data_IF_864750567254
#
_entry.id   IF_864750567254
#
_cell.length_a   1.000
_cell.length_b   1.000
_cell.length_c   1.000
_cell.angle_alpha   90.00
_cell.angle_beta   90.00
_cell.angle_gamma   90.00
#
_symmetry.space_group_name_H-M   'P 1'
#
loop_
_entity.id
_entity.type
_entity.pdbx_description
1 polymer ?
#
# COMPACT_ATOMS: atom_id res chain seq x y z
N UNK A 1 -0.64 12.27 -33.11
CA UNK A 1 0.15 13.09 -32.08
C UNK A 1 -1.68 13.72 -31.92
N UNK A 2 -2.62 13.41 -31.26
CA UNK A 2 -3.54 14.52 -30.90
C UNK A 2 -3.57 15.39 -29.71
N UNK A 3 -3.88 16.25 -30.44
CA UNK A 3 -3.60 17.88 -29.28
C UNK A 3 -4.58 17.03 -28.02
N UNK A 4 -4.04 17.33 -26.97
CA UNK A 4 -4.60 17.05 -25.91
C UNK A 4 -5.51 17.82 -25.64
N UNK A 5 -6.91 18.47 -25.96
CA UNK A 5 -7.54 19.20 -25.54
C UNK A 5 -7.73 19.73 -24.03
N UNK A 6 -7.16 20.73 -23.84
CA UNK A 6 -6.97 21.46 -22.53
C UNK A 6 -8.31 21.62 -21.63
N UNK A 7 -8.55 20.41 -21.11
CA UNK A 7 -10.17 20.65 -20.31
C UNK A 7 -9.57 21.29 -19.12
N UNK A 8 -10.51 22.14 -19.06
CA UNK A 8 -10.77 23.51 -18.08
C UNK A 8 -11.48 22.66 -16.97
N UNK A 9 -10.82 21.51 -16.01
CA UNK A 9 -10.98 20.37 -14.82
C UNK A 9 -11.42 21.33 -13.68
N UNK A 10 -12.08 22.49 -13.93
CA UNK A 10 -12.70 23.23 -12.77
C UNK A 10 -13.85 23.06 -12.19
N UNK A 11 -15.16 21.86 -12.63
CA UNK A 11 -15.67 21.41 -12.23
C UNK A 11 -16.00 19.66 -12.74
N UNK A 12 -15.88 19.61 -11.88
CA UNK A 12 -16.13 18.04 -11.85
C UNK A 12 -17.26 17.06 -10.86
N UNK A 13 -18.01 16.46 -11.80
CA UNK A 13 -19.06 15.86 -10.78
C UNK A 13 -19.51 14.69 -10.78
N UNK A 14 -19.57 14.00 -9.47
CA UNK A 14 -20.07 12.19 -9.62
C UNK A 14 -21.28 12.43 -9.28
N UNK A 15 -21.94 11.64 -10.65
CA UNK A 15 -23.48 11.04 -10.63
C UNK A 15 -23.29 9.29 -10.63
N UNK A 16 -24.38 8.91 -9.71
CA UNK A 16 -24.87 8.05 -9.33
C UNK A 16 -25.48 7.25 -10.51
N UNK A 17 -25.31 6.23 -11.18
CA UNK A 17 -25.44 5.64 -12.34
C UNK A 17 -25.88 4.11 -12.12
N UNK A 18 -26.94 3.53 -11.20
CA UNK A 18 -27.19 2.27 -10.79
C UNK A 18 -26.71 1.73 -10.21
N UNK A 19 -25.68 1.00 -9.99
CA UNK A 19 -24.58 0.36 -9.06
C UNK A 19 -22.97 1.19 -8.64
N UNK A 20 -23.07 2.55 -10.56
CA UNK A 20 -21.61 2.81 -10.16
C UNK A 20 -21.97 4.50 -10.17
N UNK A 21 -20.95 5.27 -10.33
CA UNK A 21 -20.26 6.41 -10.11
C UNK A 21 -19.52 6.67 -11.39
N UNK A 22 -20.14 7.65 -12.15
CA UNK A 22 -19.39 8.09 -13.40
C UNK A 22 -18.90 10.01 -12.89
N UNK A 23 -17.66 10.33 -13.76
CA UNK A 23 -16.97 11.55 -13.36
C UNK A 23 -17.60 12.50 -14.79
N UNK A 24 -18.62 13.04 -14.35
CA UNK A 24 -18.55 14.27 -15.71
C UNK A 24 -17.59 15.68 -15.28
N UNK A 25 -17.46 16.15 -16.47
CA UNK A 25 -16.64 17.47 -16.75
C UNK A 25 -17.91 18.35 -17.74
N UNK A 26 -18.17 19.04 -17.33
CA UNK A 26 -19.57 19.94 -17.23
C UNK A 26 -20.68 19.10 -18.00
N UNK A 27 -21.42 19.07 -18.98
CA UNK A 27 -22.54 18.12 -19.47
C UNK A 27 -21.81 16.26 -19.89
N UNK A 28 -20.91 16.40 -20.01
CA UNK A 28 -20.17 15.11 -20.85
C UNK A 28 -19.30 14.47 -19.63
N UNK A 29 -19.42 13.09 -20.04
CA UNK A 29 -18.89 11.88 -19.20
C UNK A 29 -17.34 12.53 -19.77
N UNK A 30 -16.64 12.36 -18.07
CA UNK A 30 -14.73 12.13 -18.14
C UNK A 30 -14.71 10.33 -19.06
N UNK A 31 -14.11 10.55 -19.68
CA UNK A 31 -13.36 9.64 -20.49
C UNK A 31 -11.47 9.29 -20.50
N UNK A 32 -11.60 8.07 -20.61
CA UNK A 32 -10.06 7.83 -20.82
C UNK A 32 -9.49 7.88 -21.68
N UNK A 33 -8.37 7.92 -22.08
CA UNK A 33 -7.57 7.77 -23.51
C UNK A 33 -7.65 7.57 -24.23
N UNK A 34 -8.49 5.89 -24.26
CA UNK A 34 -9.02 5.35 -25.16
C UNK A 34 -10.69 5.55 -25.42
N UNK A 35 -11.08 6.77 -25.16
CA UNK A 35 -12.55 6.91 -25.26
C UNK A 35 -13.95 6.25 -23.92
N UNK A 36 -13.34 5.52 -23.01
CA UNK A 36 -14.25 4.88 -22.05
C UNK A 36 -14.42 5.86 -20.67
N UNK A 37 -15.71 6.27 -20.08
CA UNK A 37 -16.47 6.50 -19.54
C UNK A 37 -15.44 6.39 -18.14
N UNK A 38 -14.94 7.23 -17.39
CA UNK A 38 -14.21 7.08 -16.14
C UNK A 38 -15.37 6.55 -15.23
N UNK A 39 -15.74 4.93 -15.01
CA UNK A 39 -17.28 5.19 -13.92
C UNK A 39 -16.27 3.83 -13.25
N UNK A 40 -16.47 3.91 -11.79
CA UNK A 40 -16.50 2.93 -10.94
C UNK A 40 -17.28 2.95 -9.96
N UNK A 41 -17.77 1.85 -9.77
CA UNK A 41 -18.30 1.29 -8.17
C UNK A 41 -18.26 2.03 -6.86
N UNK A 42 -16.88 2.31 -6.75
CA UNK A 42 -16.13 2.96 -5.37
C UNK A 42 -16.13 4.27 -5.70
N UNK A 43 -17.35 4.94 -5.13
CA UNK A 43 -17.27 6.52 -5.16
C UNK A 43 -16.23 7.23 -4.08
N UNK A 44 -16.08 6.59 -3.28
CA UNK A 44 -14.72 7.05 -2.44
C UNK A 44 -13.35 7.10 -3.45
N UNK A 45 -12.99 6.34 -4.15
CA UNK A 45 -12.14 6.43 -5.22
C UNK A 45 -12.09 7.72 -6.47
N UNK A 46 -13.27 7.77 -6.98
CA UNK A 46 -13.77 8.43 -7.96
C UNK A 46 -13.73 10.20 -6.85
N UNK A 47 -14.37 9.95 -5.90
CA UNK A 47 -14.00 11.34 -5.45
C UNK A 47 -12.84 12.07 -4.79
N UNK A 48 -11.81 10.67 -4.40
CA UNK A 48 -10.33 10.54 -4.26
C UNK A 48 -9.45 11.60 -5.60
N UNK A 49 -9.99 10.97 -6.93
CA UNK A 49 -9.44 11.11 -8.24
C UNK A 49 -9.84 12.73 -8.22
N UNK A 50 -11.23 12.83 -8.32
CA UNK A 50 -11.60 14.45 -8.50
C UNK A 50 -10.78 14.94 -7.57
N UNK A 51 -10.58 15.34 -6.48
CA UNK A 51 -10.22 16.09 -5.14
C UNK A 51 -8.73 16.58 -6.07
N UNK A 52 -7.81 15.21 -6.47
CA UNK A 52 -6.40 15.46 -6.61
C UNK A 52 -6.66 16.51 -7.85
N UNK A 53 -7.32 16.14 -9.30
CA UNK A 53 -7.80 16.95 -10.50
C UNK A 53 -7.89 18.03 -10.01
N UNK A 54 -8.33 18.31 -9.55
CA UNK A 54 -9.27 19.74 -9.16
C UNK A 54 -7.54 20.48 -8.84
N UNK A 55 -7.29 19.43 -7.28
CA UNK A 55 -5.90 20.65 -6.60
C UNK A 55 -4.89 20.79 -7.66
N UNK A 56 -4.94 20.09 -8.59
CA UNK A 56 -3.49 20.27 -9.50
C UNK A 56 -3.95 20.78 -10.80
N UNK A 57 -5.40 21.54 -11.32
CA UNK A 57 -6.10 22.53 -11.98
C UNK A 57 -6.24 21.51 -13.50
N UNK A 58 -5.77 20.44 -13.69
CA UNK A 58 -5.94 19.70 -14.62
C UNK A 58 -5.48 17.73 -14.72
N UNK A 59 -4.91 17.87 -15.65
CA UNK A 59 -4.64 16.06 -15.56
C UNK A 59 -2.75 16.53 -14.88
N UNK A 60 -2.76 15.30 -13.84
CA UNK A 60 -1.71 15.45 -12.82
C UNK A 60 -0.51 15.14 -14.18
N UNK A 61 0.50 16.20 -13.49
CA UNK A 61 1.90 16.11 -14.55
C UNK A 61 2.66 14.95 -14.21
N UNK A 62 2.42 14.41 -12.75
CA UNK A 62 3.23 13.43 -12.37
C UNK A 62 2.61 11.57 -12.87
N UNK A 63 3.58 10.85 -13.50
CA UNK A 63 2.79 9.84 -14.44
C UNK A 63 1.48 9.38 -13.22
N UNK A 64 2.75 8.85 -11.84
CA UNK A 64 1.33 7.87 -11.03
C UNK A 64 0.86 9.20 -10.03
N UNK A 65 -0.52 8.19 -10.61
CA UNK A 65 -1.36 9.40 -9.86
C UNK A 65 -2.71 8.55 -10.08
N UNK A 66 -3.93 8.00 -8.94
CA UNK A 66 -4.78 7.21 -8.86
C UNK A 66 -5.79 7.58 -10.05
N UNK A 67 -5.74 8.53 -10.63
CA UNK A 67 -6.67 8.74 -11.89
C UNK A 67 -6.44 8.00 -12.77
N UNK A 68 -4.78 8.08 -12.97
CA UNK A 68 -3.88 7.04 -14.19
C UNK A 68 -4.00 5.83 -14.33
N UNK A 69 -3.79 5.34 -12.73
CA UNK A 69 -3.77 3.74 -11.97
C UNK A 69 -5.46 3.57 -12.54
N UNK A 70 -6.33 4.33 -12.29
CA UNK A 70 -7.73 3.42 -12.60
C UNK A 70 -7.86 3.36 -14.24
N UNK A 71 -7.48 4.29 -15.04
CA UNK A 71 -7.25 4.62 -16.35
C UNK A 71 -7.00 3.53 -17.09
N UNK A 72 -5.46 3.09 -16.44
CA UNK A 72 -5.00 1.67 -16.62
C UNK A 72 -6.03 0.16 -16.63
N UNK A 73 -6.22 0.39 -15.79
CA UNK A 73 -6.82 -0.64 -15.12
C UNK A 73 -8.15 -1.16 -15.79
N UNK A 74 -9.12 -0.01 -16.44
CA UNK A 74 -10.07 0.07 -17.51
C UNK A 74 -9.90 -0.60 -18.59
N UNK A 75 -8.34 0.30 -19.10
CA UNK A 75 -7.94 0.34 -20.49
C UNK A 75 -7.01 -0.90 -20.65
N UNK A 76 -6.21 -1.44 -20.21
CA UNK A 76 -5.51 -2.66 -20.19
C UNK A 76 -6.22 -3.71 -19.70
N UNK A 77 -6.86 -4.02 -17.96
CA UNK A 77 -7.36 -5.88 -17.83
C UNK A 77 -8.33 -5.64 -18.47
N UNK A 78 -9.51 -5.00 -18.23
CA UNK A 78 -11.13 -4.81 -18.93
C UNK A 78 -11.00 -4.94 -20.02
N UNK A 79 -9.71 -4.98 -21.09
CA UNK A 79 -9.75 -5.41 -22.31
C UNK A 79 -8.97 -6.92 -22.46
N UNK A 80 -8.91 -7.47 -21.15
CA UNK A 80 -8.18 -8.72 -21.55
C UNK A 80 -6.80 -9.00 -21.72
N UNK A 81 -6.69 -7.57 -21.76
CA UNK A 81 -4.56 -7.62 -21.57
C UNK A 81 -3.61 -7.91 -20.80
N UNK A 82 -4.27 -8.85 -19.99
CA UNK A 82 -3.46 -9.12 -18.76
C UNK A 82 -2.43 -10.24 -19.35
N UNK A 83 -1.22 -9.84 -19.65
CA UNK A 83 -0.13 -10.47 -20.33
C UNK A 83 0.24 -11.35 -19.58
N UNK A 84 0.40 -11.54 -17.93
CA UNK A 84 0.75 -12.83 -17.26
C UNK A 84 -0.24 -13.54 -16.75
N UNK A 85 -1.40 -13.47 -16.92
CA UNK A 85 -2.86 -14.60 -17.26
C UNK A 85 -3.03 -15.39 -18.01
N UNK A 86 -2.06 -14.87 -19.38
CA UNK A 86 -2.11 -15.49 -20.54
C UNK A 86 -0.94 -16.27 -20.98
N UNK A 87 0.10 -15.55 -20.04
CA UNK A 87 1.89 -16.24 -21.03
C UNK A 87 2.35 -15.88 -19.63
N UNK A 88 2.17 -17.02 -18.11
CA UNK A 88 3.07 -16.42 -17.18
C UNK A 88 4.56 -17.49 -16.93
N UNK A 89 4.24 -18.25 -18.01
CA UNK A 89 5.62 -19.10 -17.76
C UNK A 89 6.73 -18.55 -18.69
N UNK A 90 6.20 -18.01 -19.37
CA UNK A 90 7.12 -17.48 -20.56
C UNK A 90 7.68 -16.28 -20.36
N UNK A 91 6.71 -15.30 -19.44
CA UNK A 91 7.27 -13.97 -18.85
C UNK A 91 8.17 -14.38 -17.68
N UNK A 92 8.19 -15.04 -16.85
CA UNK A 92 8.93 -15.50 -15.47
C UNK A 92 10.28 -16.41 -16.43
N UNK A 93 9.85 -16.67 -17.41
CA UNK A 93 11.46 -17.55 -17.95
C UNK A 93 13.01 -15.77 -18.35
N UNK A 94 11.94 -14.62 -18.43
CA UNK A 94 12.65 -14.04 -18.76
C UNK A 94 12.69 -12.52 -17.73
N UNK A 95 11.79 -13.28 -16.48
CA UNK A 95 12.18 -11.89 -15.71
C UNK A 95 13.47 -11.42 -14.91
N UNK A 96 13.83 -10.51 -14.50
CA UNK A 96 15.31 -10.30 -14.61
C UNK A 96 15.49 -10.42 -13.14
N UNK A 97 14.61 -10.39 -12.40
CA UNK A 97 14.69 -10.66 -10.98
C UNK A 97 14.87 -12.19 -10.59
N UNK A 98 14.22 -12.52 -11.46
CA UNK A 98 14.61 -14.38 -11.37
C UNK A 98 15.97 -14.75 -12.42
N UNK A 99 16.36 -14.13 -13.04
CA UNK A 99 17.73 -14.44 -14.16
C UNK A 99 18.76 -13.82 -13.08
N UNK A 100 18.42 -12.84 -12.33
CA UNK A 100 19.44 -12.51 -11.20
C UNK A 100 19.73 -13.78 -10.18
N UNK A 101 18.56 -14.05 -9.69
CA UNK A 101 18.78 -15.94 -9.40
C UNK A 101 19.32 -16.71 -9.23
N UNK A 102 18.90 -17.28 -10.80
CA UNK A 102 19.09 -18.30 -11.43
C UNK A 102 20.17 -18.57 -12.51
N UNK A 103 20.51 -17.51 -12.57
CA UNK A 103 21.67 -17.20 -14.28
C UNK A 103 22.84 -16.45 -13.48
N UNK A 104 23.62 -16.24 -12.83
CA UNK A 104 24.40 -15.77 -12.08
C UNK A 104 25.36 -15.75 -13.49
N UNK A 105 26.49 -14.73 -13.82
CA UNK A 105 27.77 -15.07 -14.84
C UNK A 105 28.62 -15.47 -15.18
N UNK A 106 28.47 -16.39 -13.95
CA UNK A 106 29.47 -17.73 -13.74
C UNK A 106 28.85 -18.76 -13.16
N UNK A 107 29.07 -20.07 -13.63
CA UNK A 107 28.64 -21.24 -12.25
C UNK A 107 29.35 -21.53 -11.26
N UNK A 108 29.18 -21.01 -10.55
CA UNK A 108 30.42 -20.51 -8.97
C UNK A 108 28.98 -20.73 -7.81
N UNK A 109 29.65 -20.77 -6.60
CA UNK A 109 28.59 -21.38 -5.65
C UNK A 109 27.99 -19.67 -5.40
N UNK A 110 26.92 -19.79 -5.07
CA UNK A 110 25.39 -18.82 -4.50
C UNK A 110 25.93 -17.44 -3.35
N UNK A 111 27.08 -17.61 -2.75
CA UNK A 111 28.21 -17.29 -1.99
C UNK A 111 29.29 -16.12 -3.30
N UNK A 112 29.65 -16.61 -4.66
CA UNK A 112 30.09 -15.92 -5.31
C UNK A 112 29.47 -14.65 -6.27
N UNK A 113 28.05 -14.91 -6.18
CA UNK A 113 27.36 -13.55 -6.58
C UNK A 113 27.61 -12.21 -5.59
N UNK A 114 27.54 -12.79 -4.37
CA UNK A 114 27.60 -11.88 -3.26
C UNK A 114 29.17 -11.09 -2.96
N UNK A 115 29.99 -12.10 -3.36
CA UNK A 115 31.37 -11.30 -3.74
C UNK A 115 31.59 -10.88 -4.75
N UNK A 116 31.37 -11.28 -6.20
CA UNK A 116 31.47 -9.99 -7.02
C UNK A 116 30.73 -8.40 -6.58
N UNK A 117 29.71 -8.32 -6.63
CA UNK A 117 29.56 -7.62 -5.45
C UNK A 117 30.00 -6.76 -4.62
N UNK A 118 30.62 -7.33 -3.88
CA UNK A 118 31.58 -7.26 -2.60
C UNK A 118 32.92 -6.68 -3.28
N UNK A 119 33.39 -7.60 -4.53
CA UNK A 119 34.98 -6.90 -4.59
C UNK A 119 34.99 -5.07 -5.13
N UNK A 120 34.22 -4.37 -5.11
CA UNK A 120 33.97 -2.77 -5.55
C UNK A 120 33.34 -2.31 -4.35
N UNK A 121 33.18 -3.34 -2.71
CA UNK A 121 32.58 -2.55 -1.65
C UNK A 121 33.05 -0.74 -1.09
N UNK A 122 33.95 -0.20 -2.07
CA UNK A 122 34.74 1.12 -1.84
C UNK A 122 33.23 2.16 -2.48
N UNK A 123 32.47 1.28 -3.36
CA UNK A 123 31.42 2.72 -3.93
C UNK A 123 30.31 1.96 -2.82
N UNK A 124 29.57 3.12 -2.10
CA UNK A 124 28.49 3.32 -1.73
C UNK A 124 27.63 2.78 -2.45
N UNK A 125 27.40 2.98 -3.37
CA UNK A 125 25.94 2.30 -4.60
C UNK A 125 25.76 0.94 -4.46
N UNK A 126 26.96 0.39 -4.80
CA UNK A 126 27.16 -1.56 -4.68
C UNK A 126 26.61 -1.90 -3.43
N UNK A 127 26.78 -1.48 -2.48
CA UNK A 127 26.29 -1.50 -1.04
C UNK A 127 25.07 -1.28 -0.96
N UNK A 128 23.95 -0.47 -1.10
CA UNK A 128 22.79 0.13 -1.12
C UNK A 128 22.00 -1.21 -2.21
N UNK A 129 22.69 -1.31 -3.30
CA UNK A 129 22.08 -2.62 -4.30
C UNK A 129 22.36 -4.26 -3.25
N UNK A 130 23.39 -4.48 -2.81
CA UNK A 130 23.65 -5.49 -2.28
C UNK A 130 22.66 -5.73 -1.23
N UNK A 131 22.44 -4.71 -0.20
CA UNK A 131 21.74 -4.76 0.96
C UNK A 131 20.47 -4.83 0.29
N UNK A 132 19.70 -4.29 -0.56
CA UNK A 132 18.46 -3.93 -0.91
C UNK A 132 18.13 -5.03 -1.93
N UNK A 133 19.06 -6.10 -2.04
CA UNK A 133 18.71 -7.69 -2.92
C UNK A 133 18.69 -8.48 -1.85
N UNK A 134 19.41 -8.41 -0.93
CA UNK A 134 20.02 -9.71 0.26
C UNK A 134 18.51 -9.70 0.77
N UNK A 135 17.76 -8.15 1.14
CA UNK A 135 16.84 -8.07 1.96
C UNK A 135 15.31 -8.76 1.20
N UNK A 136 15.15 -8.30 -0.02
CA UNK A 136 14.54 -9.04 -0.72
C UNK A 136 14.21 -10.56 -0.38
N UNK A 137 15.83 -11.01 -0.86
CA UNK A 137 15.55 -12.25 -0.64
C UNK A 137 15.26 -12.75 0.61
N UNK A 138 15.88 -12.33 1.44
CA UNK A 138 14.97 -12.96 2.60
C UNK A 138 13.81 -12.60 3.17
N UNK A 139 13.38 -11.96 2.72
CA UNK A 139 12.09 -11.53 2.89
C UNK A 139 10.83 -12.61 1.82
N UNK A 140 11.69 -12.71 0.92
CA UNK A 140 11.22 -13.79 -0.01
C UNK A 140 10.90 -15.28 0.56
N UNK A 141 12.24 -15.32 1.27
CA UNK A 141 12.42 -16.68 1.71
C UNK A 141 11.41 -17.13 3.07
N UNK A 142 11.54 -16.23 3.34
CA UNK A 142 10.48 -16.15 4.99
C UNK A 142 9.14 -16.39 4.19
N UNK A 143 8.01 -15.84 3.59
CA UNK A 143 7.38 -15.70 2.77
C UNK A 143 7.13 -16.99 1.87
N UNK A 144 8.20 -17.81 1.62
CA UNK A 144 7.90 -18.83 1.28
C UNK A 144 8.03 -20.44 2.39
N UNK A 145 8.39 -19.87 3.67
CA UNK A 145 8.01 -20.85 4.78
C UNK A 145 9.67 -21.61 4.66
N UNK A 146 10.98 -21.06 4.18
CA UNK A 146 11.80 -21.27 4.51
C UNK A 146 12.22 -22.56 3.09
N UNK A 147 11.45 -22.77 2.55
CA UNK A 147 11.43 -23.92 0.72
C UNK A 147 12.60 -23.80 -0.11
N UNK A 148 13.49 -22.16 0.08
CA UNK A 148 14.36 -21.20 -0.91
C UNK A 148 15.50 -21.37 0.61
N UNK A 149 15.98 -22.03 1.12
CA UNK A 149 17.22 -21.79 1.76
C UNK A 149 18.39 -21.38 1.67
N UNK A 150 18.53 -22.17 0.27
CA UNK A 150 20.27 -21.59 -0.70
C UNK A 150 19.13 -21.27 -2.08
N UNK A 151 20.08 -20.32 -2.78
CA UNK A 151 19.98 -20.27 -4.33
C UNK A 151 21.21 -20.98 -4.78
N UNK A 152 20.79 -22.18 -5.00
CA UNK A 152 21.96 -23.13 -5.50
C UNK A 152 21.37 -23.27 -6.69
N UNK A 153 20.55 -22.63 -7.58
CA UNK A 153 20.71 -22.83 -8.74
C UNK A 153 19.99 -24.31 -9.40
N UNK A 154 19.26 -24.48 -8.07
CA UNK A 154 18.63 -26.14 -8.81
C UNK A 154 17.30 -25.69 -9.56
N UNK A 155 17.02 -26.44 -11.03
CA UNK A 155 16.32 -25.55 -11.82
C UNK A 155 14.91 -26.32 -11.67
N UNK A 156 14.71 -26.99 -10.40
CA UNK A 156 13.62 -27.96 -9.60
C UNK A 156 12.68 -26.79 -8.34
N UNK A 157 13.64 -26.32 -8.34
CA UNK A 157 13.34 -25.26 -6.73
C UNK A 157 12.82 -23.82 -7.69
N UNK A 158 13.31 -23.28 -8.92
CA UNK A 158 12.81 -22.45 -9.86
C UNK A 158 11.35 -22.51 -10.05
N UNK A 159 11.38 -23.91 -10.61
CA UNK A 159 10.10 -23.94 -11.12
C UNK A 159 8.91 -23.94 -10.03
N UNK A 160 9.75 -24.90 -8.90
CA UNK A 160 8.45 -24.76 -7.81
C UNK A 160 7.96 -23.02 -7.36
N UNK A 161 9.52 -22.02 -7.25
CA UNK A 161 9.15 -20.67 -6.55
C UNK A 161 7.97 -20.46 -8.18
N UNK A 162 7.94 -20.90 -9.50
CA UNK A 162 7.14 -19.81 -10.89
C UNK A 162 5.95 -20.18 -10.51
N UNK A 163 5.93 -21.69 -10.01
CA UNK A 163 4.21 -22.32 -9.74
C UNK A 163 3.90 -21.63 -8.99
N UNK A 164 4.26 -21.52 -7.52
CA UNK A 164 3.49 -20.42 -6.74
C UNK A 164 3.37 -19.64 -6.85
N UNK A 165 4.26 -18.23 -7.73
CA UNK A 165 4.07 -16.91 -7.96
C UNK A 165 2.97 -16.77 -8.82
N UNK A 166 2.54 -18.14 -9.81
CA UNK A 166 1.46 -18.11 -10.64
C UNK A 166 0.45 -17.91 -9.76
N UNK A 167 0.48 -19.04 -9.25
CA UNK A 167 -0.64 -19.27 -8.26
C UNK A 167 -1.15 -18.32 -7.39
N UNK A 168 -0.25 -17.55 -6.77
CA UNK A 168 -0.54 -16.28 -5.80
C UNK A 168 -1.10 -14.82 -6.62
N UNK A 169 0.01 -14.87 -8.29
CA UNK A 169 -0.74 -14.02 -9.11
C UNK A 169 -2.57 -14.28 -9.49
N UNK A 170 -2.64 -16.00 -9.54
CA UNK A 170 -4.16 -15.83 -9.63
C UNK A 170 -4.69 -15.58 -8.59
N UNK A 171 -4.47 -15.45 -7.60
CA UNK A 171 -5.48 -15.11 -6.19
C UNK A 171 -5.43 -13.55 -6.14
N UNK A 172 -4.66 -12.88 -7.03
CA UNK A 172 -4.76 -11.25 -6.66
C UNK A 172 -5.60 -10.73 -7.27
N UNK A 173 -6.22 -9.72 -6.95
CA UNK A 173 -7.58 -8.93 -7.64
C UNK A 173 -7.55 -7.84 -9.03
N UNK A 174 -8.46 -7.94 -9.58
CA UNK A 174 -8.06 -6.79 -10.90
C UNK A 174 -7.13 -5.74 -10.47
N UNK A 175 -7.42 -5.18 -9.77
CA UNK A 175 -6.65 -3.96 -9.06
C UNK A 175 -5.33 -4.26 -8.67
N UNK A 176 -4.93 -5.09 -7.72
CA UNK A 176 -3.92 -6.06 -7.98
C UNK A 176 -2.87 -6.33 -8.94
N UNK A 177 -3.48 -6.82 -10.06
CA UNK A 177 -2.81 -7.26 -11.17
C UNK A 177 -2.53 -5.92 -12.03
N UNK A 178 -3.44 -5.04 -12.03
CA UNK A 178 -2.81 -3.23 -12.67
C UNK A 178 -2.33 -2.52 -11.83
N UNK A 179 -2.40 -2.89 -10.17
CA UNK A 179 -0.63 -2.07 -10.15
C UNK A 179 0.99 -2.78 -9.82
N UNK A 180 0.51 -4.01 -10.27
CA UNK A 180 1.52 -4.68 -10.45
C UNK A 180 1.76 -4.31 -12.44
N UNK A 181 1.01 -4.77 -13.51
CA UNK A 181 1.49 -4.30 -14.64
C UNK A 181 2.37 -3.32 -14.23
N UNK A 182 1.08 -2.06 -13.70
CA UNK A 182 1.46 -0.03 -13.71
C UNK A 182 2.85 0.19 -13.15
N UNK A 183 3.21 -0.54 -12.62
CA UNK A 183 4.79 -0.71 -11.66
C UNK A 183 5.55 -1.05 -12.63
N UNK A 184 5.46 -1.83 -13.57
CA UNK A 184 6.26 -3.22 -14.22
C UNK A 184 6.80 -1.92 -14.93
N UNK A 185 5.61 -1.66 -16.08
CA UNK A 185 5.28 -0.46 -16.92
C UNK A 185 6.89 0.65 -16.54
N UNK A 186 5.94 1.17 -15.72
CA UNK A 186 6.11 2.61 -15.25
C UNK A 186 7.88 2.29 -14.80
N UNK A 187 8.37 1.92 -14.19
CA UNK A 187 9.35 1.42 -13.71
C UNK A 187 10.55 0.49 -14.59
N UNK A 188 10.00 0.44 -15.43
CA UNK A 188 10.83 -0.86 -16.75
C UNK A 188 11.38 -1.87 -15.70
N UNK A 189 10.74 -2.84 -15.20
CA UNK A 189 11.45 -3.50 -14.05
C UNK A 189 10.39 -4.91 -14.25
N UNK A 190 11.17 -6.07 -13.95
CA UNK A 190 10.47 -7.12 -13.83
C UNK A 190 9.37 -7.03 -13.09
N UNK A 191 8.03 -8.07 -13.12
CA UNK A 191 7.29 -8.20 -12.58
C UNK A 191 6.84 -8.71 -11.61
N UNK A 192 8.37 -9.53 -10.55
CA UNK A 192 8.24 -9.91 -9.88
C UNK A 192 8.26 -8.79 -8.50
N UNK A 193 9.49 -8.02 -8.91
CA UNK A 193 9.84 -7.01 -7.54
C UNK A 193 8.24 -6.23 -7.53
N UNK A 194 7.56 -5.41 -8.51
CA UNK A 194 6.24 -5.41 -8.30
C UNK A 194 5.02 -5.72 -7.68
N UNK A 195 5.41 -7.79 -8.06
CA UNK A 195 4.11 -8.26 -7.42
C UNK A 195 4.66 -8.39 -5.49
N UNK A 196 5.87 -8.47 -5.01
CA UNK A 196 6.26 -8.88 -3.66
C UNK A 196 5.61 -7.68 -3.54
N UNK A 197 6.48 -6.30 -3.86
CA UNK A 197 5.44 -5.23 -3.18
C UNK A 197 4.27 -4.93 -3.08
N UNK A 198 3.40 -4.96 -4.21
CA UNK A 198 1.96 -5.04 -4.30
C UNK A 198 1.18 -6.13 -2.87
N UNK A 199 2.00 -7.48 -2.70
CA UNK A 199 1.56 -8.37 -1.85
C UNK A 199 2.05 -8.19 -0.72
N UNK A 200 2.89 -6.79 -0.51
CA UNK A 200 2.99 -6.86 1.21
C UNK A 200 4.08 -7.35 1.56
N UNK A 201 4.74 -8.60 0.77
CA UNK A 201 6.19 -9.16 1.13
C UNK A 201 7.62 -8.61 1.35
N UNK A 202 7.41 -7.18 0.60
CA UNK A 202 8.62 -6.64 0.52
C UNK A 202 8.40 -5.07 0.61
N UNK A 203 9.14 -4.28 1.39
CA UNK A 203 8.57 -2.43 2.01
C UNK A 203 8.91 -1.56 0.41
N UNK A 204 8.54 -0.04 0.53
CA UNK A 204 8.92 0.14 -0.45
C UNK A 204 10.05 0.65 -0.96
N UNK A 205 10.66 0.50 0.18
CA UNK A 205 12.70 0.99 -0.01
C UNK A 205 13.07 -0.16 -0.43
N UNK A 206 12.49 -1.37 -0.12
CA UNK A 206 13.34 -3.06 -0.92
C UNK A 206 13.07 -3.23 -1.99
N UNK A 207 11.84 -2.21 -2.62
CA UNK A 207 11.33 -2.60 -4.08
C UNK A 207 12.28 -1.46 -4.49
N UNK A 208 12.38 -0.54 -4.29
CA UNK A 208 13.24 0.57 -4.93
C UNK A 208 14.40 0.27 -5.26
N UNK A 209 14.97 0.11 -4.27
CA UNK A 209 16.51 -0.54 -3.97
C UNK A 209 16.56 -1.65 -4.91
N UNK A 210 15.41 -2.93 -5.11
CA UNK A 210 16.05 -4.37 -6.02
C UNK A 210 15.57 -3.54 -7.44
N UNK A 211 14.52 -2.99 -7.92
CA UNK A 211 14.46 -2.08 -9.33
C UNK A 211 15.42 -1.81 -9.29
N UNK A 212 16.30 -0.66 -8.50
CA UNK A 212 17.83 -0.16 -9.05
C UNK A 212 18.85 -1.16 -9.04
N UNK A 213 18.96 -2.07 -8.59
CA UNK A 213 19.74 -3.07 -8.45
C UNK A 213 19.32 -4.27 -10.04
N UNK A 214 18.32 -4.18 -10.52
CA UNK A 214 17.91 -4.87 -11.74
C UNK A 214 18.07 -4.04 -12.50
N UNK A 215 18.01 -3.07 -12.60
CA UNK A 215 18.34 -2.17 -13.83
C UNK A 215 19.45 -1.58 -14.31
N UNK A 216 20.58 -2.02 -12.98
CA UNK A 216 21.83 -1.38 -13.32
C UNK A 216 22.97 -2.65 -13.63
N UNK A 217 22.44 -3.45 -14.26
CA UNK A 217 22.82 -5.37 -14.36
C UNK A 217 22.61 -5.56 -15.73
N UNK A 218 21.21 -4.82 -16.25
CA UNK A 218 20.12 -5.45 -17.50
C UNK A 218 19.56 -5.03 -17.77
N UNK A 219 19.93 -4.83 -19.36
CA UNK A 219 18.80 -3.69 -20.43
C UNK A 219 17.38 -4.01 -19.77
N UNK A 220 16.48 -3.27 -19.79
CA UNK A 220 15.06 -3.60 -19.38
C UNK A 220 14.20 -4.40 -20.18
N UNK A 221 13.95 -5.59 -19.65
CA UNK A 221 12.90 -6.22 -20.49
C UNK A 221 11.54 -6.21 -20.36
N UNK A 222 11.60 -5.27 -19.87
CA UNK A 222 9.57 -4.86 -20.08
C UNK A 222 9.58 -3.86 -21.01
N UNK A 223 10.94 -3.79 -22.04
CA UNK A 223 10.41 -2.72 -23.74
C UNK A 223 10.32 -4.14 -24.45
N UNK A 224 10.09 -5.19 -23.93
CA UNK A 224 9.77 -6.16 -24.97
C UNK A 224 8.16 -6.94 -24.95
N UNK A 225 7.89 -6.78 -23.69
CA UNK A 225 6.86 -6.90 -23.15
C UNK A 225 5.67 -5.67 -22.97
N UNK A 226 5.73 -4.67 -23.21
CA UNK A 226 5.09 -3.18 -23.55
C UNK A 226 5.39 -2.39 -24.10
N UNK A 227 6.03 -2.94 -25.59
CA UNK A 227 6.05 -2.24 -26.75
C UNK A 227 5.20 -1.94 -27.30
N UNK A 228 4.71 -0.70 -27.29
CA UNK A 228 4.98 0.56 -28.67
C UNK A 228 3.20 0.55 -28.81
N UNK A 229 2.84 -1.34 -29.16
CA UNK A 229 1.50 -0.66 -29.57
C UNK A 229 -0.15 -1.41 -28.49
N UNK A 230 0.29 -1.11 -27.00
CA UNK A 230 -0.69 -1.19 -26.32
C UNK A 230 -1.85 0.06 -26.11
N UNK A 231 -1.59 0.84 -26.43
CA UNK A 231 -2.10 1.87 -26.15
C UNK A 231 -2.25 3.44 -24.87
N UNK A 232 -0.92 2.39 -23.90
CA UNK A 232 -0.33 3.30 -23.32
C UNK A 232 -0.23 4.92 -23.13
N UNK A 233 -0.76 5.77 -22.68
CA UNK A 233 -0.78 7.46 -23.55
C UNK A 233 0.56 7.49 -22.65
N UNK A 234 1.15 7.47 -21.83
CA UNK A 234 2.41 8.26 -21.42
C UNK A 234 3.39 6.80 -22.34
N UNK A 235 4.57 7.79 -23.06
CA UNK A 235 5.84 7.33 -22.96
C UNK A 235 6.69 7.42 -21.60
N UNK A 236 7.31 6.37 -21.56
CA UNK A 236 8.48 5.66 -20.98
C UNK A 236 9.46 7.40 -20.81
N UNK A 237 10.00 8.09 -21.50
CA UNK A 237 10.42 8.92 -21.39
C UNK A 237 10.36 9.98 -20.84
N UNK A 238 9.24 10.65 -19.88
CA UNK A 238 9.14 11.15 -19.25
C UNK A 238 10.05 10.82 -17.85
N UNK A 239 10.40 9.79 -17.54
CA UNK A 239 10.63 9.11 -16.07
C UNK A 239 12.30 8.67 -16.59
N UNK A 240 12.69 9.14 -17.77
CA UNK A 240 14.53 8.64 -17.95
C UNK A 240 15.29 10.10 -17.45
N UNK A 241 14.86 10.22 -16.41
CA UNK A 241 16.67 10.82 -15.42
C UNK A 241 17.17 9.99 -15.00
N UNK A 242 17.86 9.41 -16.40
CA UNK A 242 19.14 8.31 -16.08
C UNK A 242 20.37 8.77 -15.56
N UNK A 243 20.30 10.45 -15.60
CA UNK A 243 21.48 11.43 -15.38
C UNK A 243 21.19 11.60 -13.68
N UNK A 244 19.85 10.96 -13.19
CA UNK A 244 19.97 11.49 -11.48
C UNK A 244 20.33 10.59 -10.36
N UNK A 245 20.80 11.52 -9.66
CA UNK A 245 21.63 10.89 -8.20
C UNK A 245 21.03 9.46 -8.06
N UNK A 246 21.63 8.04 -7.92
CA UNK A 246 21.17 6.90 -7.34
C UNK A 246 19.94 6.80 -6.76
N UNK A 247 20.60 8.10 -5.18
CA UNK A 247 19.70 8.33 -4.26
C UNK A 247 18.58 8.95 -4.10
N UNK A 248 18.40 9.79 -5.21
CA UNK A 248 16.93 10.20 -5.56
C UNK A 248 16.23 9.26 -6.83
N UNK A 249 16.75 8.30 -7.47
CA UNK A 249 16.13 7.73 -7.99
C UNK A 249 15.41 6.28 -7.17
N UNK A 250 16.01 5.85 -6.07
CA UNK A 250 15.84 5.55 -4.94
C UNK A 250 14.47 5.38 -4.14
N UNK A 251 14.71 7.71 -3.76
CA UNK A 251 13.68 8.01 -3.67
C UNK A 251 12.51 8.11 -3.74
N UNK A 252 12.53 8.55 -4.99
CA UNK A 252 11.57 8.52 -6.43
C UNK A 252 11.07 7.24 -6.76
N UNK A 253 11.85 6.01 -6.85
CA UNK A 253 10.35 4.74 -7.01
C UNK A 253 9.73 4.16 -6.22
N UNK A 254 10.31 4.75 -4.64
CA UNK A 254 10.01 4.06 -3.68
C UNK A 254 8.55 5.44 -3.28
N UNK A 255 8.13 6.59 -3.26
CA UNK A 255 7.01 7.81 -3.26
C UNK A 255 6.24 6.90 -4.06
N UNK A 256 6.45 6.43 -6.00
CA UNK A 256 5.44 6.01 -6.67
C UNK A 256 5.16 4.68 -6.36
N UNK A 257 5.91 4.19 -5.64
CA UNK A 257 5.23 2.86 -5.25
C UNK A 257 4.09 2.85 -4.01
N UNK A 258 4.54 3.50 -3.36
CA UNK A 258 3.45 4.57 -1.91
C UNK A 258 2.49 4.64 -2.66
N UNK A 259 2.47 5.94 -3.53
CA UNK A 259 1.21 6.42 -4.12
C UNK A 259 0.37 5.21 -4.75
N UNK A 260 0.98 3.86 -5.66
CA UNK A 260 0.67 3.07 -5.83
C UNK A 260 -0.27 2.08 -4.40
N UNK A 261 0.06 2.09 -3.45
CA UNK A 261 -0.24 1.37 -2.33
C UNK A 261 -1.30 2.58 -1.60
N UNK A 262 -1.38 3.71 -1.95
CA UNK A 262 -2.34 4.50 -1.42
C UNK A 262 -3.93 4.56 -2.44
N UNK A 263 -3.89 3.75 -3.86
CA UNK A 263 -4.37 3.85 -4.53
C UNK A 263 -5.27 2.09 -4.34
N UNK A 264 -4.13 1.17 -4.19
CA UNK A 264 -4.82 0.12 -3.87
C UNK A 264 -5.63 -0.04 -2.08
N UNK A 265 -5.51 0.95 -1.75
CA UNK A 265 -6.13 1.10 -0.05
C UNK A 265 -7.54 1.05 -0.65
N UNK A 266 -8.26 1.95 -1.51
CA UNK A 266 -9.42 2.15 -1.80
C UNK A 266 -9.92 0.68 -1.86
N UNK A 267 -9.13 -0.41 -2.22
CA UNK A 267 -9.91 -1.48 -2.82
C UNK A 267 -9.70 -2.57 -1.99
N UNK A 268 -8.69 -2.33 -0.95
CA UNK A 268 -7.86 -3.59 0.31
C UNK A 268 -8.75 -3.56 1.05
N UNK A 269 -9.25 -2.27 1.80
CA UNK A 269 -10.86 -2.74 2.49
C UNK A 269 -11.78 -3.16 1.58
N UNK A 270 -12.35 -4.10 2.12
CA UNK A 270 -13.45 -4.77 1.21
C UNK A 270 -14.54 -4.11 1.53
N UNK A 271 -15.10 -3.64 -0.28
CA UNK A 271 -16.27 -2.96 -0.65
C UNK A 271 -17.40 -4.14 0.35
N UNK A 272 -17.86 -3.43 1.46
CA UNK A 272 -18.98 -4.09 1.67
C UNK A 272 -18.77 -5.49 2.97
N UNK A 273 -17.54 -5.11 2.99
CA UNK A 273 -17.67 -5.78 4.74
C UNK A 273 -17.64 -4.61 6.16
N UNK A 274 -17.12 -3.67 5.54
CA UNK A 274 -18.09 -2.59 6.71
C UNK A 274 -19.35 -1.55 6.39
N UNK A 275 -19.97 -2.28 5.00
CA UNK A 275 -21.30 -1.43 5.15
C UNK A 275 -22.36 -2.57 5.95
N UNK A 276 -21.88 -3.35 6.62
CA UNK A 276 -22.45 -4.30 7.53
C UNK A 276 -22.03 -3.91 8.81
N UNK A 277 -21.71 -2.74 9.39
CA UNK A 277 -21.70 -2.37 10.47
C UNK A 277 -22.60 -3.38 11.68
N UNK A 278 -23.76 -3.61 11.88
CA UNK A 278 -24.32 -4.76 12.80
C UNK A 278 -23.12 -6.12 12.83
N UNK A 279 -22.97 -6.38 11.47
CA UNK A 279 -22.38 -7.93 11.99
C UNK A 279 -20.75 -7.63 12.17
N UNK A 280 -20.37 -6.74 11.94
CA UNK A 280 -19.09 -6.18 12.40
C UNK A 280 -18.89 -6.04 13.87
N UNK A 281 -20.08 -5.40 14.75
CA UNK A 281 -20.20 -5.11 15.77
C UNK A 281 -20.95 -6.73 16.55
N UNK A 282 -21.45 -7.44 15.29
CA UNK A 282 -21.96 -8.68 16.00
C UNK A 282 -20.68 -10.08 16.17
N UNK A 283 -19.88 -9.83 15.76
CA UNK A 283 -18.07 -10.56 15.85
C UNK A 283 -18.05 -10.17 17.42
N UNK A 284 -18.31 -9.12 17.69
CA UNK A 284 -17.23 -8.92 19.23
C UNK A 284 -16.12 -8.43 18.94
N UNK A 285 -15.61 -7.73 19.93
CA UNK A 285 -13.61 -7.11 19.93
C UNK A 285 -13.16 -9.01 20.04
N UNK A 286 -11.96 -8.84 19.06
CA UNK A 286 -11.05 -9.74 18.51
C UNK A 286 -9.61 -9.42 19.21
N UNK A 287 -8.74 -10.23 18.30
CA UNK A 287 -7.30 -9.31 18.03
C UNK A 287 -7.31 -8.56 16.58
N UNK A 288 -8.28 -8.36 16.22
CA UNK A 288 -8.13 -7.54 14.82
C UNK A 288 -9.21 -6.17 14.87
N UNK A 289 -10.07 -6.43 15.83
CA UNK A 289 -11.55 -5.52 16.21
C UNK A 289 -11.19 -5.06 17.83
N UNK A 290 -11.64 -3.81 17.81
CA UNK A 290 -11.79 -3.34 18.67
C UNK A 290 -12.70 -2.09 19.37
N UNK A 291 -13.75 -1.82 19.97
CA UNK A 291 -14.46 -0.83 20.39
C UNK A 291 -14.14 0.01 21.43
N UNK A 292 -14.53 1.38 21.06
CA UNK A 292 -14.72 2.73 21.90
C UNK A 292 -15.77 3.40 22.03
N UNK A 293 -16.27 3.52 23.01
CA UNK A 293 -17.60 4.54 22.96
C UNK A 293 -17.40 5.61 22.67
N UNK A 294 -16.42 6.52 22.70
CA UNK A 294 -16.18 7.96 22.25
C UNK A 294 -14.20 7.89 21.92
N UNK A 295 -14.20 9.27 21.42
CA UNK A 295 -12.38 9.54 21.25
C UNK A 295 -12.08 10.35 22.32
N UNK A 296 -13.07 11.08 22.61
CA UNK A 296 -12.38 12.14 24.13
C UNK A 296 -13.27 11.94 24.92
N UNK A 297 -14.12 12.19 24.81
CA UNK A 297 -15.51 12.27 25.19
C UNK A 297 -15.50 11.39 27.12
N UNK A 298 -15.49 11.35 28.12
CA UNK A 298 -16.05 10.83 29.66
C UNK A 298 -17.44 10.57 29.74
N UNK A 299 -18.16 9.72 29.32
CA UNK A 299 -19.75 9.63 28.98
C UNK A 299 -20.35 9.51 30.68
N UNK A 300 -19.13 9.34 31.83
CA UNK A 300 -19.62 9.43 33.41
C UNK A 300 -19.11 10.80 33.85
N UNK A 301 -17.70 11.17 33.07
CA UNK A 301 -17.52 12.93 33.76
C UNK A 301 -18.13 13.62 33.42
N UNK A 302 -18.92 13.43 32.08
CA UNK A 302 -19.40 14.29 31.66
C UNK A 302 -18.46 15.84 30.76
N UNK A 303 -17.31 15.14 30.30
CA UNK A 303 -16.67 16.34 29.94
C UNK A 303 -14.85 15.45 29.14
N UNK A 304 -14.35 16.65 28.63
CA UNK A 304 -13.40 15.58 27.79
C UNK A 304 -12.30 14.83 28.78
N UNK A 305 -11.57 13.99 28.56
CA UNK A 305 -10.75 13.43 29.07
C UNK A 305 -9.39 12.93 28.71
N UNK A 306 -8.44 12.76 28.88
CA UNK A 306 -7.21 12.47 27.89
C UNK A 306 -6.72 10.88 28.09
N UNK A 307 -7.17 10.13 29.26
CA UNK A 307 -7.08 8.86 29.32
C UNK A 307 -8.38 8.12 28.67
N UNK A 308 -9.27 8.79 28.15
CA UNK A 308 -10.17 8.60 26.76
C UNK A 308 -9.45 8.37 25.11
N UNK A 309 -8.89 9.75 25.09
CA UNK A 309 -7.87 9.58 24.30
C UNK A 309 -7.04 8.21 23.99
N UNK A 310 -6.55 8.67 25.18
CA UNK A 310 -5.21 7.58 25.67
C UNK A 310 -5.52 5.69 25.04
N UNK A 311 -7.21 5.81 25.12
CA UNK A 311 -7.60 4.14 25.39
C UNK A 311 -7.71 4.10 23.80
N UNK A 312 -7.58 5.02 22.82
CA UNK A 312 -7.82 4.66 21.44
C UNK A 312 -6.86 4.71 20.76
N UNK A 313 -5.59 5.32 21.27
CA UNK A 313 -4.26 5.68 21.11
C UNK A 313 -3.46 4.62 21.16
N UNK A 314 -3.35 3.30 22.45
CA UNK A 314 -2.87 2.63 22.83
C UNK A 314 -3.83 1.23 21.89
N UNK A 315 -4.92 1.73 21.26
CA UNK A 315 -5.57 0.12 21.02
C UNK A 315 -4.65 0.55 18.76
N UNK A 316 -4.40 1.64 18.56
CA UNK A 316 -3.95 2.28 17.49
C UNK A 316 -2.47 1.83 17.49
N UNK A 317 -1.43 2.02 18.53
CA UNK A 317 -0.44 1.56 18.73
C UNK A 317 -0.50 0.17 18.50
N UNK A 318 -1.12 -0.24 19.38
CA UNK A 318 -0.88 -1.93 19.54
C UNK A 318 -1.09 -2.67 17.51
N UNK A 319 -2.07 -2.18 17.51
CA UNK A 319 -2.36 -2.64 15.96
C UNK A 319 -1.30 -2.28 15.10
N UNK A 320 -0.88 -1.52 14.67
CA UNK A 320 0.44 -1.04 14.18
C UNK A 320 1.73 -1.80 14.19
N UNK A 321 2.19 -2.46 15.76
CA UNK A 321 3.15 -3.01 16.07
C UNK A 321 2.40 -4.48 15.50
N UNK A 322 2.07 -4.84 15.51
CA UNK A 322 1.17 -6.49 14.98
C UNK A 322 0.51 -6.69 14.08
N UNK A 323 0.00 -7.04 13.59
CA UNK A 323 -0.93 -7.75 12.22
C UNK A 323 -1.94 -6.77 11.90
N UNK A 324 -2.20 -5.57 12.57
CA UNK A 324 -3.50 -4.48 12.13
C UNK A 324 -4.38 -4.77 12.71
N UNK A 325 -5.30 -4.00 12.45
CA UNK A 325 -6.37 -4.47 12.67
C UNK A 325 -7.79 -3.29 12.34
N UNK A 326 -9.04 -3.39 13.16
CA UNK A 326 -10.03 -1.86 12.83
C UNK A 326 -10.35 -1.71 14.62
N UNK A 327 -10.21 -0.05 14.57
CA UNK A 327 -11.27 -0.04 15.69
C UNK A 327 -12.35 1.37 15.38
N UNK A 328 -13.46 0.34 16.11
CA UNK A 328 -14.68 1.84 15.99
C UNK A 328 -15.11 1.97 16.95
N UNK A 329 -14.76 3.81 16.80
CA UNK A 329 -15.32 4.91 17.66
C UNK A 329 -16.70 4.95 17.36
N UNK A 330 -17.64 5.37 18.84
CA UNK A 330 -18.63 4.85 18.96
C UNK A 330 -19.52 3.86 18.73
N UNK A 331 -18.85 3.16 19.49
CA UNK A 331 -19.46 1.85 18.97
C UNK A 331 -19.15 1.14 21.45
N UNK A 332 -19.36 0.57 21.75
CA UNK A 332 -19.68 0.00 23.14
C UNK A 332 -19.49 -0.91 23.18
N UNK A 333 -18.93 -1.13 24.55
CA UNK A 333 -18.53 -2.95 24.32
C UNK A 333 -19.15 -4.06 24.77
N UNK A 334 -20.66 -3.51 25.09
CA UNK A 334 -21.87 -4.23 24.76
C UNK A 334 -21.95 -4.40 23.14
N UNK A 335 -21.59 -3.91 21.83
CA UNK A 335 -22.24 -3.72 20.49
C UNK A 335 -23.23 -2.60 20.25
N UNK A 336 -23.56 -1.75 21.30
CA UNK A 336 -24.47 -0.69 21.36
C UNK A 336 -24.10 0.30 21.01
N UNK A 337 -24.87 1.15 19.58
CA UNK A 337 -24.05 2.10 19.41
C UNK A 337 -23.89 3.43 20.07
N UNK A 338 -22.85 4.36 20.51
CA UNK A 338 -23.07 5.39 20.95
C UNK A 338 -23.01 6.31 20.28
N UNK A 339 -22.51 6.24 18.72
CA UNK A 339 -22.17 7.82 18.15
C UNK A 339 -20.90 8.49 18.36
N UNK A 340 -20.37 9.02 17.19
CA UNK A 340 -19.14 10.61 17.40
C UNK A 340 -20.14 11.34 18.29
N UNK A 341 -21.25 11.58 17.96
CA UNK A 341 -22.00 13.13 18.26
C UNK A 341 -21.67 12.98 19.90
N UNK A 342 -21.42 11.95 20.72
CA UNK A 342 -20.85 11.81 22.01
C UNK A 342 -20.15 12.53 22.01
N UNK A 343 -19.19 12.60 21.77
CA UNK A 343 -17.46 13.23 21.69
C UNK A 343 -17.73 14.97 21.29
N UNK A 344 -19.21 15.87 21.15
CA UNK A 344 -19.11 17.07 21.19
C UNK A 344 -19.30 17.79 20.23
N UNK A 345 -18.10 17.44 19.50
CA UNK A 345 -16.91 18.57 18.20
C UNK A 345 -18.61 19.15 17.71
N UNK A 346 -18.16 19.81 16.87
CA UNK A 346 -19.44 21.03 16.31
C UNK A 346 -19.70 19.91 15.12
N UNK A 347 -18.64 19.47 14.65
CA UNK A 347 -19.42 18.72 12.83
C UNK A 347 -18.13 17.19 12.91
N UNK A 348 -18.15 17.12 11.80
CA UNK A 348 -17.79 15.15 11.81
C UNK A 348 -16.46 15.55 10.95
N UNK A 349 -16.26 16.79 10.66
CA UNK A 349 -14.81 17.44 10.47
C UNK A 349 -14.19 17.72 11.71
N UNK A 350 -14.35 18.33 12.60
CA UNK A 350 -13.60 18.99 13.64
C UNK A 350 -13.62 17.50 14.70
N UNK A 351 -14.60 16.51 14.27
CA UNK A 351 -13.53 15.57 14.74
C UNK A 351 -12.81 14.40 14.30
N UNK A 352 -12.47 14.40 13.03
CA UNK A 352 -11.85 14.16 12.26
C UNK A 352 -10.20 15.10 12.40
N UNK A 353 -10.33 15.86 12.13
CA UNK A 353 -9.13 16.77 12.46
C UNK A 353 -8.39 16.87 13.78
N UNK A 354 -9.31 16.56 15.03
CA UNK A 354 -9.45 16.36 16.11
C UNK A 354 -8.21 14.70 16.33
N UNK A 355 -8.77 13.64 15.57
CA UNK A 355 -8.53 12.48 15.56
C UNK A 355 -7.23 12.46 14.70
N UNK A 356 -6.92 12.97 13.54
CA UNK A 356 -5.69 13.29 13.06
C UNK A 356 -4.30 13.99 13.31
N UNK A 357 -4.87 15.17 14.41
CA UNK A 357 -3.99 15.43 15.28
C UNK A 357 -3.58 14.86 16.52
N UNK A 358 -4.34 14.12 17.18
CA UNK A 358 -3.99 12.77 18.24
C UNK A 358 -2.76 11.93 18.02
N UNK A 359 -3.43 11.41 16.39
CA UNK A 359 -2.61 10.56 15.79
C UNK A 359 -0.92 11.38 15.64
N UNK A 360 -0.70 11.86 15.07
CA UNK A 360 0.27 12.84 14.22
C UNK A 360 1.19 13.31 15.31
N UNK A 361 0.54 13.78 16.69
CA UNK A 361 1.13 14.19 17.55
C UNK A 361 1.90 12.66 19.01
N UNK A 362 0.80 12.10 18.74
CA UNK A 362 1.26 10.82 19.95
C UNK A 362 1.55 9.74 19.15
N UNK A 363 1.45 9.21 17.91
CA UNK A 363 2.33 7.87 17.19
C UNK A 363 3.40 8.59 16.04
N UNK A 364 3.11 9.87 15.43
CA UNK A 364 4.16 10.52 14.88
C UNK A 364 3.36 10.79 13.22
N UNK A 365 3.88 11.30 12.62
CA UNK A 365 3.23 12.30 11.29
C UNK A 365 3.79 10.85 10.25
N UNK A 366 4.82 9.77 9.96
CA UNK A 366 5.02 9.02 9.20
C UNK A 366 3.88 8.05 9.18
N UNK A 367 2.97 8.11 10.16
CA UNK A 367 2.02 6.65 10.72
C UNK A 367 1.08 6.71 9.90
N UNK A 368 0.22 8.29 9.47
CA UNK A 368 -0.75 7.99 8.27
C UNK A 368 -0.91 7.30 7.33
N UNK A 369 0.40 6.84 6.74
CA UNK A 369 -0.14 5.85 5.37
C UNK A 369 -0.83 4.87 5.72
N UNK A 370 -0.70 4.28 7.02
CA UNK A 370 -0.81 2.82 7.81
C UNK A 370 -2.39 2.88 8.44
N UNK A 371 -3.18 4.24 8.34
CA UNK A 371 -4.41 4.70 9.12
C UNK A 371 -5.61 5.23 8.15
N UNK A 372 -6.17 4.51 7.95
CA UNK A 372 -7.55 5.09 7.14
C UNK A 372 -8.80 5.32 8.54
N UNK A 373 -9.31 6.45 8.24
CA UNK A 373 -10.36 6.87 8.99
C UNK A 373 -11.73 7.19 8.21
N UNK A 374 -12.91 6.52 8.49
CA UNK A 374 -13.99 7.11 7.87
C UNK A 374 -14.92 7.60 8.58
N UNK A 375 -16.07 7.83 8.15
CA UNK A 375 -17.17 7.93 9.02
C UNK A 375 -18.41 7.58 8.23
N UNK A 376 -19.26 6.45 8.75
CA UNK A 376 -20.52 5.68 8.27
C UNK A 376 -21.35 5.72 9.58
N UNK A 377 -22.64 6.25 9.01
CA UNK A 377 -24.05 6.21 9.84
C UNK A 377 -24.39 5.28 10.17
N UNK A 378 -24.98 5.18 10.86
CA UNK A 378 -25.82 3.61 11.53
C UNK A 378 -27.15 4.30 12.28
N UNK A 379 -28.19 4.21 11.45
CA UNK A 379 -29.20 4.60 11.91
C UNK A 379 -28.73 6.13 12.21
N UNK A 380 -29.35 7.18 13.19
CA UNK A 380 -29.71 8.22 13.52
C UNK A 380 -28.08 8.62 14.23
N UNK A 381 -27.42 7.51 13.93
CA UNK A 381 -26.08 7.74 14.39
C UNK A 381 -24.80 7.47 13.62
N UNK A 382 -23.28 8.43 13.77
CA UNK A 382 -22.37 8.60 13.13
C UNK A 382 -21.23 7.28 14.05
N UNK A 383 -20.50 6.38 13.01
CA UNK A 383 -19.45 5.20 13.53
C UNK A 383 -18.40 5.93 13.01
N UNK A 384 -17.43 6.26 13.93
CA UNK A 384 -15.72 6.08 12.99
C UNK A 384 -15.08 4.77 12.95
N UNK A 385 -14.61 4.55 11.86
CA UNK A 385 -14.00 3.06 11.68
C UNK A 385 -12.71 3.42 11.06
N UNK A 386 -11.86 3.26 11.84
CA UNK A 386 -10.03 3.22 11.64
C UNK A 386 -9.49 1.62 11.14
N UNK A 387 -9.15 2.15 10.68
CA UNK A 387 -8.32 0.58 9.61
C UNK A 387 -6.60 0.90 9.89
N UNK A 388 -6.40 -0.15 10.47
CA UNK A 388 -5.03 -0.15 10.44
C UNK A 388 -3.80 -0.72 10.02
N UNK A 389 -3.13 -0.95 8.92
CA UNK A 389 -2.49 -2.07 8.29
C UNK A 389 -1.09 -2.23 9.29
N UNK A 390 -0.25 -2.85 9.60
CA UNK A 390 1.01 -3.09 10.24
C UNK A 390 1.94 -2.41 9.71
N UNK A 391 2.56 -1.40 10.83
CA UNK A 391 4.15 -0.59 10.15
C UNK A 391 5.17 -1.36 10.32
N UNK A 392 5.61 -0.71 9.06
CA UNK A 392 7.07 -1.41 9.10
C UNK A 392 8.25 -0.98 9.85
N UNK A 393 8.01 0.04 11.05
CA UNK A 393 8.92 0.32 11.99
C UNK A 393 8.00 0.46 13.28
N UNK A 394 8.63 0.13 14.60
CA UNK A 394 8.48 0.34 16.02
C UNK A 394 7.93 1.54 16.01
N UNK A 395 6.53 1.31 16.74
CA UNK A 395 5.50 2.47 16.72
C UNK A 395 5.01 2.64 18.54
N UNK A 396 5.72 3.82 18.86
CA UNK A 396 5.26 4.22 20.55
C UNK A 396 4.70 5.35 20.39
N UNK A 397 3.73 4.92 21.65
CA UNK A 397 2.54 6.03 22.01
C UNK A 397 3.86 6.71 22.78
N UNK A 398 3.29 8.48 22.23
CA UNK A 398 4.14 9.84 23.46
C UNK A 398 3.07 10.38 23.08
N UNK A 399 2.00 10.44 24.67
CA UNK A 399 1.16 11.33 24.79
C UNK A 399 1.59 12.29 25.76
N UNK A 400 1.38 14.01 25.48
CA UNK A 400 1.87 14.82 26.48
C UNK A 400 1.14 14.11 27.90
N UNK A 401 1.87 14.27 28.91
CA UNK A 401 0.98 14.38 30.17
C UNK A 401 1.28 12.71 30.40
N UNK A 402 1.58 11.92 30.02
CA UNK A 402 1.83 10.28 30.06
C UNK A 402 3.81 10.17 29.41
N UNK A 403 3.66 8.88 30.04
CA UNK A 403 4.99 7.94 29.64
C UNK A 403 5.63 7.42 28.37
N UNK A 404 6.34 7.39 27.88
CA UNK A 404 6.37 6.55 26.27
C UNK A 404 6.22 5.21 27.01
N UNK A 405 5.05 4.48 25.71
CA UNK A 405 5.09 2.67 26.22
C UNK A 405 4.85 2.77 24.78
N UNK A 406 5.47 1.18 24.62
CA UNK A 406 5.26 0.62 23.54
C UNK A 406 4.18 -0.48 23.86
N UNK A 407 3.31 -0.70 22.93
CA UNK A 407 1.82 -1.27 22.99
C UNK A 407 2.17 -2.89 21.66
N UNK A 408 1.73 -3.84 22.11
CA UNK A 408 1.28 -4.81 20.88
C UNK A 408 0.10 -5.45 21.66
N UNK A 409 -0.36 -6.09 20.09
CA UNK A 409 -2.19 -7.04 20.71
C UNK A 409 -1.79 -8.32 20.50
N UNK A 410 -2.25 -8.88 22.27
CA UNK A 410 -2.04 -9.88 22.75
C UNK A 410 -3.47 -10.77 22.67
N UNK A 411 -3.90 -11.73 21.84
CA UNK A 411 -5.42 -11.79 22.17
C UNK A 411 -6.20 -10.27 21.53
N UNK A 412 -7.27 -10.16 22.47
CA UNK A 412 -8.14 -8.77 22.50
C UNK A 412 -7.60 -7.69 23.63
N UNK A 413 -6.56 -7.69 23.90
CA UNK A 413 -6.14 -6.99 24.79
C UNK A 413 -4.90 -5.82 24.05
N UNK A 414 -4.70 -5.05 24.19
CA UNK A 414 -3.48 -3.56 23.91
C UNK A 414 -3.06 -3.57 25.51
N UNK A 415 -1.40 -4.73 25.10
CA UNK A 415 -0.49 -4.71 26.58
C UNK A 415 0.82 -4.16 26.01
N UNK A 416 0.77 -2.78 26.85
CA UNK A 416 2.52 -2.64 27.01
C UNK A 416 3.23 -3.54 27.42
N UNK A 417 4.86 -3.40 26.95
CA UNK A 417 5.91 -4.29 26.90
C UNK A 417 6.82 -3.46 28.00
N UNK A 418 7.23 -3.99 28.66
CA UNK A 418 8.35 -3.53 29.17
C UNK A 418 9.57 -3.48 28.56
N UNK A 419 10.62 -2.23 28.75
CA UNK A 419 11.47 -2.15 28.16
C UNK A 419 12.54 -3.17 27.60
N UNK A 420 12.87 -4.32 28.35
CA UNK A 420 13.27 -5.46 27.96
C UNK A 420 12.54 -6.26 26.94
N UNK A 421 11.20 -6.61 27.16
CA UNK A 421 10.04 -7.02 26.48
C UNK A 421 9.91 -6.58 25.06
N UNK A 422 9.79 -5.07 24.95
CA UNK A 422 9.97 -4.28 23.69
C UNK A 422 11.37 -4.28 23.01
N UNK A 423 11.98 -4.37 23.25
CA UNK A 423 13.63 -4.16 22.77
C UNK A 423 13.83 -6.00 21.91
N UNK A 424 13.40 -6.91 22.76
CA UNK A 424 12.63 -8.19 22.39
C UNK A 424 11.98 -8.60 21.03
N UNK A 425 10.92 -7.87 21.37
CA UNK A 425 9.71 -7.55 19.86
C UNK A 425 10.22 -6.86 18.65
N UNK A 426 10.97 -5.68 19.35
CA UNK A 426 11.71 -5.33 18.00
C UNK A 426 12.76 -5.55 17.25
N UNK A 427 13.37 -6.41 17.71
CA UNK A 427 14.41 -7.08 17.46
C UNK A 427 13.55 -8.46 16.60
N UNK A 428 13.27 -9.14 16.78
CA UNK A 428 12.48 -9.97 16.45
C UNK A 428 11.78 -9.36 15.09
N UNK A 429 10.98 -8.59 15.54
CA UNK A 429 9.75 -8.09 14.22
C UNK A 429 10.12 -7.37 13.61
N UNK A 430 11.26 -6.31 13.21
CA UNK A 430 11.80 -4.98 12.88
C UNK A 430 13.02 -4.96 12.63
N UNK A 431 14.11 -5.93 14.07
CA UNK A 431 15.22 -6.03 13.89
C UNK A 431 16.02 -6.69 12.60
N UNK A 432 14.98 -7.79 11.76
CA UNK A 432 15.52 -8.60 10.92
C UNK A 432 15.89 -6.98 9.46
N UNK A 433 16.78 -6.26 9.58
CA UNK A 433 17.24 -5.58 8.32
C UNK A 433 18.69 -6.47 7.85
#
# INVERSE_FOLDING_TARGET
>A
MSEKKIMNITHLDLVKRDQDYIVYTGSSPLETANGREFVHSNDRLLKHIITGLQLCGGFPEQPVHAFYMLEFSKDYLEQGRDLLARDFDSIAAVDEFILVKTRGPHPGPPGQYLSLAMSDMSDPMSNVIFWGLSAVIQNLNNYLHGQFRHFEGKEEEDQAFVRLLKQEYGNASGEEKAAIHFLSYLHRSCFVLPFLFVRQIITASEYSKGVLAVRMKNEPVSDRYYDGDHGFPYKPEVLNQENAEPRQQVRRLGEDAMTVMDYLSFFRLPAGSYDNIPELIRKGESDQLEFKSTLRWDLKAGKTNAHVERASLKSLCAFLNTTGGTLLIGVRDDGSVEGIESDRFTNEDKFLLHLWTLVRTCLGRDISPYLQARLVKSSEKTICILNCTPSPRPVFLRQPGFDEEFFIRLGPSSTALDISEALKYIADRFGQK
#
